data_IF_379005874447
#
_entry.id   IF_379005874447
#
_cell.length_a   1.000
_cell.length_b   1.000
_cell.length_c   1.000
_cell.angle_alpha   90.00
_cell.angle_beta   90.00
_cell.angle_gamma   90.00
#
_symmetry.space_group_name_H-M   'P 1'
#
loop_
_entity.id
_entity.type
_entity.pdbx_description
1 polymer ?
#
# COMPACT_ATOMS: atom_id res chain seq x y z
N UNK A 1 -5.92 2.08 -4.14
CA UNK A 1 -5.79 3.86 -4.06
C UNK A 1 -6.67 4.46 -3.79
N UNK A 2 -6.22 5.27 -2.58
CA UNK A 2 -7.15 6.61 -2.63
C UNK A 2 -7.55 8.06 -3.18
N UNK A 3 -6.38 7.80 -4.35
CA UNK A 3 -6.11 9.35 -5.39
C UNK A 3 -7.53 9.03 -6.27
N UNK A 4 -8.43 9.92 -6.43
CA UNK A 4 -9.31 9.83 -7.74
C UNK A 4 -8.78 10.47 -9.15
N UNK A 5 -9.04 9.34 -10.06
CA UNK A 5 -8.41 9.72 -11.30
C UNK A 5 -9.99 10.34 -12.19
N UNK A 6 -9.57 10.91 -13.42
CA UNK A 6 -10.62 11.54 -14.55
C UNK A 6 -10.84 11.00 -15.30
N UNK A 7 -11.72 11.15 -16.25
CA UNK A 7 -12.33 10.42 -17.48
C UNK A 7 -11.14 10.86 -18.52
N UNK A 8 -10.83 11.76 -18.44
CA UNK A 8 -9.95 12.33 -19.58
C UNK A 8 -8.51 11.29 -19.21
N UNK A 9 -8.05 10.45 -18.55
CA UNK A 9 -6.87 9.58 -18.27
C UNK A 9 -6.92 8.57 -18.51
N UNK A 10 -8.48 7.93 -18.98
CA UNK A 10 -8.57 6.51 -19.51
C UNK A 10 -8.04 6.33 -20.71
N UNK A 11 -7.98 6.48 -21.92
CA UNK A 11 -7.62 7.01 -23.49
C UNK A 11 -5.40 6.46 -23.00
N UNK A 12 -5.10 7.36 -22.34
CA UNK A 12 -3.48 6.80 -21.82
C UNK A 12 -3.19 5.75 -20.62
N UNK A 13 -4.08 5.78 -20.12
CA UNK A 13 -4.45 4.56 -19.24
C UNK A 13 -4.50 3.19 -19.96
N UNK A 14 -5.56 3.27 -20.97
CA UNK A 14 -5.63 2.24 -21.98
C UNK A 14 -4.55 1.67 -22.80
N UNK A 15 -4.08 2.83 -23.18
CA UNK A 15 -2.62 2.54 -24.09
C UNK A 15 -1.59 2.20 -23.06
N UNK A 16 -1.13 2.41 -21.92
CA UNK A 16 -0.04 2.19 -21.19
C UNK A 16 -0.40 0.80 -20.77
N UNK A 17 -2.10 0.33 -20.81
CA UNK A 17 -2.04 -0.88 -20.00
C UNK A 17 -2.30 -2.00 -21.40
N UNK A 18 -2.49 -1.96 -22.30
CA UNK A 18 -1.67 -2.23 -23.97
C UNK A 18 -0.66 -2.50 -23.80
N UNK A 19 0.38 -1.76 -23.81
CA UNK A 19 1.87 -1.59 -23.90
C UNK A 19 2.64 -2.49 -22.68
N UNK A 20 2.02 -2.60 -21.95
CA UNK A 20 2.51 -3.35 -20.53
C UNK A 20 1.68 -4.87 -21.00
N UNK A 21 0.78 -5.15 -21.36
CA UNK A 21 0.62 -6.36 -21.64
C UNK A 21 1.73 -7.16 -22.60
N UNK A 22 1.80 -6.40 -23.74
CA UNK A 22 2.84 -7.03 -25.13
C UNK A 22 4.33 -6.67 -24.38
N UNK A 23 4.77 -6.26 -23.67
CA UNK A 23 6.10 -5.41 -23.02
C UNK A 23 6.00 -5.25 -21.30
N UNK A 24 5.50 -6.89 -20.76
CA UNK A 24 5.28 -6.97 -19.45
C UNK A 24 7.15 -6.70 -18.36
N UNK A 25 6.73 -5.29 -17.53
CA UNK A 25 7.91 -5.21 -16.65
C UNK A 25 7.92 -6.04 -15.96
N UNK A 26 9.63 -5.96 -16.19
CA UNK A 26 10.64 -6.67 -15.29
C UNK A 26 10.66 -6.34 -13.56
N UNK A 27 10.62 -7.60 -12.81
CA UNK A 27 11.14 -7.47 -11.44
C UNK A 27 12.96 -7.23 -11.45
N UNK A 28 13.03 -6.52 -10.75
CA UNK A 28 14.40 -6.43 -10.51
C UNK A 28 15.02 -7.64 -9.18
N UNK A 29 16.39 -7.43 -9.58
CA UNK A 29 17.62 -8.58 -9.08
C UNK A 29 18.50 -7.86 -8.40
N UNK A 30 18.99 -8.01 -7.05
CA UNK A 30 20.03 -7.29 -6.32
C UNK A 30 20.66 -8.31 -6.40
N UNK A 31 22.59 -7.53 -5.69
CA UNK A 31 23.55 -8.01 -5.85
C UNK A 31 23.55 -9.20 -4.06
N UNK A 32 22.56 -8.69 -3.36
CA UNK A 32 22.51 -9.37 -2.09
C UNK A 32 21.40 -9.43 -1.10
N UNK A 33 21.52 -10.00 -0.21
CA UNK A 33 20.51 -9.45 0.95
C UNK A 33 20.33 -8.11 1.16
N UNK A 34 21.50 -7.50 1.72
CA UNK A 34 21.75 -5.92 2.10
C UNK A 34 21.45 -5.08 0.98
N UNK A 35 21.42 -5.75 -0.15
CA UNK A 35 20.99 -4.60 -1.20
C UNK A 35 20.21 -4.36 -0.94
N UNK A 36 18.78 -5.53 -1.11
CA UNK A 36 17.86 -5.60 -0.60
C UNK A 36 16.96 -4.93 0.76
N UNK A 37 17.60 -5.20 1.47
CA UNK A 37 17.04 -4.39 2.64
C UNK A 37 17.84 -2.81 2.87
N UNK A 38 18.71 -2.21 1.92
CA UNK A 38 18.70 -1.14 1.99
C UNK A 38 17.72 -0.67 0.62
N UNK A 39 17.41 -1.17 -0.33
CA UNK A 39 16.38 -0.79 -1.32
C UNK A 39 14.67 -0.82 -0.17
N UNK A 40 14.86 -1.04 0.87
CA UNK A 40 13.70 -1.27 1.51
C UNK A 40 13.65 -0.45 2.36
N UNK A 41 14.62 0.25 2.91
CA UNK A 41 14.93 1.50 4.12
C UNK A 41 14.98 2.71 3.41
N UNK A 42 15.18 2.59 2.15
CA UNK A 42 15.28 3.62 1.22
C UNK A 42 13.37 4.02 0.59
N UNK A 43 13.05 3.48 0.65
CA UNK A 43 11.66 3.47 0.66
C UNK A 43 10.66 3.75 1.91
N UNK A 44 10.90 3.32 3.02
CA UNK A 44 10.86 3.97 3.95
C UNK A 44 11.93 3.89 5.07
N UNK A 45 12.65 5.16 4.94
CA UNK A 45 13.66 5.57 6.05
C UNK A 45 13.44 5.27 7.63
N UNK A 46 11.93 5.13 7.93
CA UNK A 46 11.78 4.58 9.47
C UNK A 46 11.94 3.53 10.04
N UNK A 47 12.69 2.28 8.39
CA UNK A 47 12.59 1.18 8.80
C UNK A 47 14.46 0.79 9.46
N UNK A 48 14.04 0.25 10.64
CA UNK A 48 15.20 -0.36 11.26
C UNK A 48 15.81 -1.07 10.23
N UNK A 49 17.23 -1.28 10.75
CA UNK A 49 18.56 -2.32 9.70
C UNK A 49 17.94 -3.44 10.28
N UNK A 50 17.83 -3.90 11.50
CA UNK A 50 17.22 -5.22 11.64
C UNK A 50 16.10 -5.62 11.13
N UNK A 51 14.96 -5.07 11.05
CA UNK A 51 13.67 -5.13 10.02
C UNK A 51 13.56 -5.03 9.06
N UNK A 52 14.57 -4.58 8.24
CA UNK A 52 14.92 -4.45 6.55
C UNK A 52 15.77 -5.75 6.57
N UNK A 53 16.40 -5.80 7.07
CA UNK A 53 17.00 -7.56 6.66
C UNK A 53 16.14 -8.79 6.87
N UNK A 54 15.40 -9.04 8.03
CA UNK A 54 14.46 -9.40 8.13
C UNK A 54 12.92 -9.40 7.26
N UNK A 55 12.93 -8.49 6.62
CA UNK A 55 12.04 -8.71 5.49
C UNK A 55 12.25 -8.91 4.30
N UNK A 56 13.89 -8.49 3.98
CA UNK A 56 14.53 -9.12 3.12
C UNK A 56 14.46 -10.45 2.71
N UNK A 57 14.86 -10.86 3.75
CA UNK A 57 14.61 -12.80 3.98
C UNK A 57 13.39 -13.34 3.50
N UNK A 58 12.35 -12.51 3.79
CA UNK A 58 10.81 -12.97 3.11
C UNK A 58 10.08 -12.35 1.76
N UNK A 59 10.85 -11.38 1.29
CA UNK A 59 10.47 -10.26 0.20
C UNK A 59 12.20 -10.51 -1.28
N UNK A 60 12.85 -11.64 -0.90
CA UNK A 60 13.48 -11.72 -2.24
C UNK A 60 13.76 -13.20 -1.96
N UNK A 61 14.55 -14.03 -2.58
CA UNK A 61 15.21 -15.15 -2.53
C UNK A 61 16.64 -15.17 -3.52
N UNK A 62 17.87 -16.21 -3.64
CA UNK A 62 18.81 -15.79 -4.03
C UNK A 62 18.46 -16.47 -5.15
N UNK A 63 19.18 -16.87 -6.26
CA UNK A 63 19.61 -17.41 -7.44
C UNK A 63 20.58 -18.69 -6.94
N UNK A 64 20.76 -19.44 -8.15
CA UNK A 64 21.86 -20.57 -8.39
C UNK A 64 23.18 -19.31 -8.68
N UNK A 65 23.17 -17.95 -9.11
CA UNK A 65 24.44 -17.34 -8.92
C UNK A 65 24.37 -16.30 -8.25
N UNK A 66 23.46 -16.59 -6.91
CA UNK A 66 23.38 -15.48 -5.50
C UNK A 66 23.08 -14.11 -5.82
N UNK A 67 22.11 -13.63 -6.81
CA UNK A 67 21.49 -12.99 -6.93
C UNK A 67 20.21 -12.73 -6.91
N UNK A 68 19.96 -12.03 -5.83
CA UNK A 68 18.52 -11.85 -5.19
C UNK A 68 17.25 -11.06 -5.91
N UNK A 69 16.55 -11.94 -5.89
CA UNK A 69 15.00 -11.88 -6.46
C UNK A 69 13.63 -11.62 -5.96
N UNK A 70 13.05 -10.36 -5.92
CA UNK A 70 11.72 -10.72 -5.24
C UNK A 70 10.61 -11.18 -5.68
N UNK A 71 10.11 -11.82 -4.54
CA UNK A 71 9.08 -12.87 -5.17
C UNK A 71 7.94 -12.58 -5.92
N UNK A 72 7.25 -11.35 -5.75
CA UNK A 72 6.55 -10.84 -6.21
C UNK A 72 5.96 -11.34 -8.00
N UNK A 73 4.99 -11.47 -8.24
CA UNK A 73 4.82 -11.85 -9.81
C UNK A 73 4.74 -10.29 -10.60
N UNK A 74 5.39 -10.19 -11.85
CA UNK A 74 5.96 -9.09 -12.15
C UNK A 74 4.86 -8.04 -13.04
N UNK A 75 3.77 -9.09 -13.12
CA UNK A 75 2.37 -8.56 -13.15
C UNK A 75 1.82 -7.89 -12.48
N UNK A 76 2.36 -7.38 -11.47
CA UNK A 76 1.85 -6.63 -9.98
C UNK A 76 2.06 -5.17 -10.55
N UNK A 77 2.92 -4.87 -11.65
CA UNK A 77 3.71 -3.74 -11.83
C UNK A 77 2.79 -3.17 -13.70
N UNK A 78 1.79 -3.97 -13.92
CA UNK A 78 1.10 -4.03 -15.04
C UNK A 78 -0.05 -2.60 -14.34
N UNK A 79 0.06 -1.92 -15.24
CA UNK A 79 -1.59 -1.02 -14.51
C UNK A 79 -2.19 -1.37 -14.78
N UNK A 80 -3.48 -0.87 -14.20
CA UNK A 80 -4.74 -1.40 -13.98
C UNK A 80 -5.87 -0.44 -15.31
N UNK A 81 -6.11 -1.11 -15.95
CA UNK A 81 -6.99 -0.69 -17.08
C UNK A 81 -8.23 0.03 -16.14
N UNK A 82 -8.76 -0.30 -15.40
CA UNK A 82 -9.49 0.47 -15.07
C UNK A 82 -9.36 1.71 -14.22
N UNK A 83 -9.85 2.75 -14.63
CA UNK A 83 -9.42 3.87 -13.48
C UNK A 83 -10.54 4.16 -12.38
N UNK A 84 -9.41 4.13 -11.13
CA UNK A 84 -9.99 4.56 -9.84
C UNK A 84 -11.04 5.49 -9.96
N UNK A 85 -12.20 4.88 -9.74
CA UNK A 85 -13.53 5.90 -9.35
C UNK A 85 -14.12 5.80 -8.41
N UNK A 86 -13.79 6.95 -7.27
CA UNK A 86 -14.54 6.68 -5.86
C UNK A 86 -16.05 6.42 -5.67
N UNK A 87 -16.63 6.90 -6.09
CA UNK A 87 -17.76 6.99 -6.05
C UNK A 87 -18.43 5.47 -6.52
N UNK A 88 -17.50 4.79 -7.02
CA UNK A 88 -18.40 3.21 -7.49
C UNK A 88 -17.68 2.52 -5.87
N UNK A 89 -16.58 2.74 -5.88
CA UNK A 89 -16.23 2.19 -4.17
C UNK A 89 -16.68 2.53 -3.52
N UNK A 90 -17.06 3.94 -3.53
CA UNK A 90 -18.07 4.38 -2.09
C UNK A 90 -19.17 3.67 -1.85
N UNK A 91 -20.15 3.32 -3.32
CA UNK A 91 -21.22 2.54 -3.28
C UNK A 91 -20.67 0.96 -2.76
N UNK A 92 -19.86 0.41 -3.16
CA UNK A 92 -19.47 -0.74 -2.99
C UNK A 92 -19.54 -1.03 -1.18
N UNK A 93 -18.60 0.23 -0.70
CA UNK A 93 -18.21 -0.19 1.05
C UNK A 93 -19.51 0.49 1.71
N UNK A 94 -20.85 0.87 1.17
CA UNK A 94 -22.41 1.12 1.73
C UNK A 94 -23.03 -0.50 2.13
N UNK A 95 -22.34 -1.49 1.27
CA UNK A 95 -22.28 -2.47 0.94
C UNK A 95 -21.77 -3.85 1.86
N UNK A 96 -21.03 -3.16 2.88
CA UNK A 96 -20.22 -3.86 3.91
C UNK A 96 -20.87 -4.50 4.42
N UNK A 97 -21.31 -5.30 5.31
CA UNK A 97 -21.94 -5.89 6.62
C UNK A 97 -20.93 -6.29 7.32
N UNK A 98 -19.68 -6.56 7.19
CA UNK A 98 -18.89 -7.13 8.30
C UNK A 98 -18.05 -5.93 9.12
N UNK A 99 -17.89 -5.78 10.18
CA UNK A 99 -17.63 -5.10 11.15
C UNK A 99 -16.09 -4.76 10.21
N UNK A 100 -15.50 -3.24 10.21
CA UNK A 100 -14.16 -2.76 9.83
C UNK A 100 -13.70 -2.24 10.12
N UNK A 101 -12.05 -2.78 10.88
CA UNK A 101 -11.10 -1.95 11.15
C UNK A 101 -10.48 -0.79 10.38
N UNK A 102 -10.76 0.43 10.24
CA UNK A 102 -9.72 1.43 10.05
C UNK A 102 -8.64 1.98 10.56
N UNK A 103 -7.16 1.55 10.09
CA UNK A 103 -5.82 2.34 10.95
C UNK A 103 -5.07 3.21 10.06
N UNK A 104 -5.19 3.87 10.71
CA UNK A 104 -4.12 5.45 10.39
C UNK A 104 -2.95 5.78 11.51
N UNK A 105 -1.96 6.32 10.31
CA UNK A 105 -0.27 6.88 10.91
C UNK A 105 -0.54 8.02 11.64
N UNK A 106 0.21 8.20 12.59
CA UNK A 106 0.91 9.69 12.90
C UNK A 106 0.72 10.11 11.76
N UNK A 107 1.79 9.98 11.31
CA UNK A 107 3.23 10.57 10.52
C UNK A 107 2.85 10.00 8.74
N UNK A 108 2.08 9.65 8.63
CA UNK A 108 1.54 9.30 7.19
C UNK A 108 1.45 10.58 6.01
N UNK A 109 1.84 10.21 4.96
CA UNK A 109 2.15 11.62 3.97
C UNK A 109 1.21 11.05 2.54
N UNK A 110 0.36 10.73 2.82
CA UNK A 110 -1.07 10.32 1.91
C UNK A 110 -1.30 11.57 1.31
N UNK A 111 -1.51 13.03 2.08
CA UNK A 111 -1.33 13.94 1.12
C UNK A 111 -0.97 13.66 -0.30
N UNK A 112 0.64 13.38 -0.14
CA UNK A 112 0.79 13.59 -1.46
C UNK A 112 0.90 13.08 -2.77
N UNK A 113 -0.22 12.30 -2.77
CA UNK A 113 -0.80 11.14 -3.72
C UNK A 113 -2.64 11.88 -3.63
N UNK A 114 -2.79 12.63 -2.91
CA UNK A 114 -4.27 13.04 -2.28
C UNK A 114 -4.60 14.50 -2.69
N UNK A 115 -3.59 14.96 -2.77
CA UNK A 115 -3.80 16.70 -2.77
C UNK A 115 -3.40 17.57 -1.33
N UNK A 116 -4.13 19.13 -0.76
CA UNK A 116 -3.84 19.41 0.17
C UNK A 116 -3.73 18.95 1.43
N UNK A 117 -3.35 19.10 2.65
CA UNK A 117 -3.55 17.57 3.90
C UNK A 117 -4.89 18.13 4.75
N UNK A 118 -5.18 19.35 4.37
CA UNK A 118 -6.50 19.34 5.16
C UNK A 118 -7.81 18.94 4.29
N UNK A 119 -7.85 18.92 2.70
CA UNK A 119 -8.75 18.65 1.72
C UNK A 119 -9.02 16.85 2.35
N UNK A 120 -7.73 16.50 1.99
CA UNK A 120 -7.31 14.94 2.04
C UNK A 120 -8.20 14.47 3.46
N UNK A 121 -8.15 15.03 4.69
CA UNK A 121 -8.39 14.72 5.98
C UNK A 121 -9.93 14.85 5.65
N UNK A 122 -10.36 15.80 5.01
CA UNK A 122 -12.38 15.91 5.21
C UNK A 122 -12.19 14.57 4.09
N UNK A 123 -12.12 14.10 2.73
CA UNK A 123 -11.76 13.41 2.14
C UNK A 123 -11.86 12.00 2.30
N UNK A 124 -11.24 11.56 3.50
CA UNK A 124 -11.43 10.30 4.44
C UNK A 124 -12.24 10.44 5.13
N UNK A 125 -12.47 11.27 6.03
CA UNK A 125 -13.49 10.97 6.85
C UNK A 125 -15.29 11.03 6.19
N UNK A 126 -15.16 11.55 4.93
CA UNK A 126 -16.45 11.35 4.15
C UNK A 126 -16.11 9.65 3.69
N UNK A 127 -15.24 9.08 2.96
CA UNK A 127 -15.18 8.01 2.48
C UNK A 127 -15.44 6.97 3.82
N UNK A 128 -14.49 7.30 4.82
CA UNK A 128 -14.86 6.55 6.29
C UNK A 128 -16.84 6.18 6.54
N UNK A 129 -17.17 7.53 6.62
CA UNK A 129 -18.91 7.60 6.99
C UNK A 129 -19.84 7.05 5.98
N UNK A 130 -19.06 6.34 4.94
CA UNK A 130 -19.91 5.69 3.79
C UNK A 130 -20.20 3.82 4.70
N UNK A 131 -18.88 3.61 4.79
CA UNK A 131 -18.77 2.27 6.17
C UNK A 131 -19.88 1.92 6.83
N UNK A 132 -20.94 0.92 7.14
CA UNK A 132 -21.92 0.90 8.44
C UNK A 132 -21.52 0.65 9.58
N UNK A 133 -20.28 -0.13 9.67
CA UNK A 133 -19.61 -0.31 10.64
C UNK A 133 -18.17 -0.03 10.89
N UNK A 134 -17.96 1.09 11.11
CA UNK A 134 -16.39 1.29 11.27
C UNK A 134 -16.17 1.92 12.45
N UNK A 135 -14.37 0.69 12.45
CA UNK A 135 -13.94 1.37 13.84
C UNK A 135 -12.56 1.77 13.35
N UNK A 136 -12.67 3.00 13.62
CA UNK A 136 -10.86 3.84 13.60
C UNK A 136 -9.96 3.73 14.64
N UNK A 137 -8.45 3.60 14.46
CA UNK A 137 -7.59 3.89 15.04
C UNK A 137 -6.31 4.61 15.17
N UNK A 138 -5.57 5.14 15.45
CA UNK A 138 -4.16 5.86 15.35
C UNK A 138 -2.90 5.35 15.34
N UNK A 139 -2.03 4.85 14.93
CA UNK A 139 -1.13 4.43 15.41
C UNK A 139 -0.15 5.19 15.39
N UNK A 140 0.59 5.75 16.61
CA UNK A 140 1.87 6.75 17.31
C UNK A 140 2.94 6.38 16.34
N UNK A 141 3.37 7.34 16.19
CA UNK A 141 5.28 6.62 15.73
C UNK A 141 5.08 6.18 14.55
N UNK A 142 4.39 6.21 13.67
CA UNK A 142 4.09 5.02 12.44
C UNK A 142 4.42 6.05 11.17
N UNK A 143 4.71 6.05 9.84
CA UNK A 143 4.71 6.26 8.69
C UNK A 143 3.68 5.63 7.99
N UNK A 144 3.51 5.94 6.43
CA UNK A 144 2.39 5.13 5.87
C UNK A 144 2.76 3.87 6.19
N UNK A 145 3.73 3.23 6.15
CA UNK A 145 3.93 1.38 5.73
C UNK A 145 3.97 1.07 7.66
N UNK A 146 2.85 1.50 8.45
CA UNK A 146 2.73 1.35 9.70
C UNK A 146 2.92 0.12 10.41
N UNK A 147 2.67 -1.01 9.50
CA UNK A 147 3.21 -2.26 9.47
C UNK A 147 4.45 -2.43 9.51
N UNK A 148 5.36 -1.77 8.90
CA UNK A 148 6.87 -2.05 9.21
C UNK A 148 7.44 -1.10 10.35
N UNK A 149 6.70 -0.22 10.57
CA UNK A 149 7.00 0.76 11.71
C UNK A 149 6.45 0.33 12.98
N UNK A 150 5.82 -0.48 13.68
CA UNK A 150 5.19 -0.60 14.74
C UNK A 150 3.86 -1.85 14.64
N UNK A 151 4.78 -2.53 14.21
CA UNK A 151 4.10 -4.16 14.18
C UNK A 151 3.30 -4.60 15.17
N UNK A 152 4.08 -4.78 16.29
CA UNK A 152 3.42 -5.01 17.63
C UNK A 152 1.70 -4.28 17.69
N UNK A 153 2.61 -3.12 18.06
CA UNK A 153 0.67 -2.06 17.93
C UNK A 153 -0.28 -2.20 16.87
N UNK A 154 0.41 -2.56 15.94
CA UNK A 154 -1.08 -2.99 14.51
C UNK A 154 -1.48 -4.64 14.96
N UNK A 155 -0.70 -5.38 15.38
CA UNK A 155 -1.01 -6.66 15.92
C UNK A 155 -1.93 -6.76 17.05
N UNK A 156 -1.60 -5.79 18.06
CA UNK A 156 -3.03 -5.81 18.89
C UNK A 156 -3.70 -5.39 18.89
N UNK A 157 -3.69 -4.25 17.93
CA UNK A 157 -5.05 -4.18 17.44
C UNK A 157 -5.98 -4.59 16.49
N UNK A 158 -4.99 -5.27 15.53
CA UNK A 158 -6.33 -5.91 14.88
C UNK A 158 -6.60 -7.53 16.00
N UNK A 159 -5.65 -7.91 17.14
CA UNK A 159 -6.43 -8.83 17.91
C UNK A 159 -7.33 -8.74 18.63
N UNK A 160 -7.74 -7.67 19.13
CA UNK A 160 -8.58 -6.78 20.13
C UNK A 160 -9.69 -6.85 18.99
N UNK A 161 -9.70 -6.52 17.68
CA UNK A 161 -11.06 -5.79 16.86
C UNK A 161 -11.36 -7.51 16.23
N UNK A 162 -10.68 -8.50 16.55
CA UNK A 162 -11.46 -10.17 16.24
C UNK A 162 -11.84 -10.90 17.47
N UNK A 163 -11.38 -10.53 18.70
CA UNK A 163 -12.18 -10.88 19.77
C UNK A 163 -13.56 -10.76 20.21
N UNK A 164 -14.31 -9.43 19.45
CA UNK A 164 -15.27 -8.90 20.12
C UNK A 164 -15.98 -9.40 18.73
#
# INVERSE_FOLDING_TARGET
>A
GLANTVPAQAPNRYAQWLDELREPPSMRSYPSREAVAERLRKNNPRLTPERAIFLSDHWAVPDAQGAWHVQGDPKHKIVSANLYRTEEVLACWQQITAPVLWVEAEHTDVWRWMGPKAEVRAEIDRRMRVIPDVRSALIKDAGHMLHHDQPEALAHLIEDFLIR
#
